data_IF_384016308762
#
_entry.id   IF_384016308762
#
_cell.length_a   1.000
_cell.length_b   1.000
_cell.length_c   1.000
_cell.angle_alpha   90.00
_cell.angle_beta   90.00
_cell.angle_gamma   90.00
#
_symmetry.space_group_name_H-M   'P 1'
#
loop_
_entity.id
_entity.type
_entity.pdbx_description
1 polymer ?
#
# COMPACT_ATOMS: atom_id res chain seq x y z
N UNK A 1 15.16 47.12 22.59
CA UNK A 1 14.62 47.80 20.99
C UNK A 1 14.90 47.87 20.61
N UNK A 2 15.19 47.39 18.87
CA UNK A 2 15.82 47.58 17.44
C UNK A 2 15.57 48.75 17.76
N UNK A 3 17.00 49.54 16.94
CA UNK A 3 17.51 50.68 16.32
C UNK A 3 16.39 51.17 15.16
N UNK A 4 15.90 52.52 15.03
CA UNK A 4 15.42 52.37 13.79
C UNK A 4 15.86 52.49 12.74
N UNK A 5 17.23 52.35 12.88
CA UNK A 5 17.98 51.61 11.33
C UNK A 5 17.87 50.50 10.67
N UNK A 6 18.61 49.29 11.83
CA UNK A 6 17.31 47.77 11.84
C UNK A 6 16.39 47.50 11.80
N UNK A 7 15.00 48.56 12.27
CA UNK A 7 13.94 48.00 11.45
C UNK A 7 13.98 48.74 10.10
N UNK A 8 14.04 49.43 9.83
CA UNK A 8 14.51 50.14 8.17
C UNK A 8 15.24 48.47 7.32
N UNK A 9 16.20 48.13 8.00
CA UNK A 9 17.01 46.99 7.09
C UNK A 9 16.09 46.32 6.68
N UNK A 10 15.22 45.81 8.24
CA UNK A 10 14.34 44.45 8.17
C UNK A 10 13.06 44.71 7.36
N UNK A 11 12.76 45.51 7.31
CA UNK A 11 11.48 45.63 6.73
C UNK A 11 11.81 45.72 4.99
N UNK A 12 13.22 46.63 4.34
CA UNK A 12 13.34 46.43 3.30
C UNK A 12 13.67 44.63 2.94
N UNK A 13 14.59 44.19 3.91
CA UNK A 13 14.53 42.73 3.75
C UNK A 13 13.42 41.84 3.26
N UNK A 14 12.57 42.08 4.12
CA UNK A 14 10.87 41.41 4.02
C UNK A 14 10.49 42.06 2.80
N UNK A 15 10.28 42.94 2.57
CA UNK A 15 9.99 43.54 1.16
C UNK A 15 10.19 42.61 -0.29
N UNK A 16 11.76 42.63 -0.23
CA UNK A 16 12.62 42.14 -1.20
C UNK A 16 12.30 40.92 -1.41
N UNK A 17 12.26 39.81 -0.18
CA UNK A 17 12.30 38.36 0.12
C UNK A 17 10.47 38.31 -0.85
N UNK A 18 9.78 39.19 -0.37
CA UNK A 18 7.91 39.25 -0.21
C UNK A 18 7.83 39.42 -2.31
N UNK A 19 8.40 39.81 -2.55
CA UNK A 19 8.12 40.29 -3.87
C UNK A 19 9.46 39.43 -5.17
N UNK A 20 10.35 38.77 -4.07
CA UNK A 20 11.11 37.24 -4.81
C UNK A 20 9.89 36.18 -5.00
N UNK A 21 9.46 35.85 -3.87
CA UNK A 21 8.50 34.99 -3.93
C UNK A 21 7.14 35.26 -4.48
N UNK A 22 7.06 36.16 -4.73
CA UNK A 22 5.85 36.65 -5.49
C UNK A 22 6.29 36.40 -6.96
N UNK A 23 7.42 37.12 -7.50
CA UNK A 23 7.69 36.68 -8.61
C UNK A 23 8.11 35.24 -9.22
N UNK A 24 8.34 34.54 -8.32
CA UNK A 24 8.73 32.80 -8.09
C UNK A 24 7.24 32.12 -8.48
N UNK A 25 6.51 32.56 -7.77
CA UNK A 25 4.89 31.97 -7.74
C UNK A 25 4.47 32.43 -9.11
N UNK A 26 4.54 33.46 -9.70
CA UNK A 26 3.92 33.90 -10.89
C UNK A 26 4.92 33.10 -12.28
N UNK A 27 6.08 33.01 -12.46
CA UNK A 27 7.25 32.30 -13.25
C UNK A 27 6.69 30.22 -12.92
N UNK A 28 6.26 30.19 -11.51
CA UNK A 28 5.90 28.95 -11.47
C UNK A 28 4.50 28.75 -12.25
N UNK A 29 3.71 29.67 -12.22
CA UNK A 29 2.01 29.08 -12.76
C UNK A 29 2.66 29.72 -14.01
N UNK A 30 3.72 30.45 -14.57
CA UNK A 30 3.47 30.22 -16.30
C UNK A 30 4.04 29.10 -16.50
N UNK A 31 5.04 28.53 -16.25
CA UNK A 31 5.59 27.20 -16.48
C UNK A 31 4.31 26.20 -16.43
N UNK A 32 4.02 26.11 -14.91
CA UNK A 32 2.75 25.14 -15.46
C UNK A 32 1.56 25.31 -16.56
N UNK A 33 1.18 26.28 -17.09
CA UNK A 33 0.33 27.04 -17.76
C UNK A 33 0.79 26.28 -19.65
N UNK A 34 1.86 26.95 -19.45
CA UNK A 34 2.74 26.12 -20.66
C UNK A 34 2.77 24.80 -20.65
N UNK A 35 3.49 24.51 -19.67
CA UNK A 35 3.04 22.62 -19.57
C UNK A 35 2.10 22.00 -19.79
N UNK A 36 0.91 22.76 -19.42
CA UNK A 36 -0.58 21.88 -19.44
C UNK A 36 -1.26 22.38 -20.96
N UNK A 37 -0.90 23.26 -21.58
CA UNK A 37 -0.89 23.48 -22.86
C UNK A 37 -0.15 22.77 -24.16
N UNK A 38 1.16 22.48 -23.77
CA UNK A 38 1.78 21.35 -24.27
C UNK A 38 1.11 20.06 -24.63
N UNK A 39 0.81 19.62 -23.54
CA UNK A 39 -0.09 18.54 -23.07
C UNK A 39 -1.70 18.50 -24.02
N UNK A 40 -1.99 19.46 -24.03
CA UNK A 40 -3.33 19.73 -24.71
C UNK A 40 -3.03 19.82 -26.38
N UNK A 41 -1.84 20.30 -26.29
CA UNK A 41 -1.63 20.31 -28.40
C UNK A 41 -1.57 18.95 -28.35
N UNK A 42 -0.41 18.12 -27.75
CA UNK A 42 0.40 16.55 -27.99
C UNK A 42 -1.15 15.71 -27.90
N UNK A 43 -1.91 15.50 -26.83
CA UNK A 43 -3.13 15.10 -27.08
C UNK A 43 -4.21 15.51 -28.31
N UNK A 44 -4.27 16.37 -28.17
CA UNK A 44 -4.54 17.41 -29.88
C UNK A 44 -4.59 16.33 -31.44
N UNK A 45 -2.76 16.52 -31.00
CA UNK A 45 -2.15 16.11 -32.42
C UNK A 45 -2.63 14.46 -32.60
N UNK A 46 -2.27 13.84 -31.40
CA UNK A 46 -2.69 12.21 -31.27
C UNK A 46 -3.92 11.77 -31.81
N UNK A 47 -5.14 12.56 -31.46
CA UNK A 47 -6.73 12.62 -31.31
C UNK A 47 -6.78 12.56 -33.14
N UNK A 48 -5.68 13.99 -34.07
CA UNK A 48 -5.58 13.83 -35.22
C UNK A 48 -5.17 12.94 -36.15
N UNK A 49 -3.95 11.97 -35.24
CA UNK A 49 -3.05 11.06 -36.07
C UNK A 49 -3.92 10.22 -35.86
N UNK A 50 -4.79 10.00 -34.87
CA UNK A 50 -5.76 8.59 -34.57
C UNK A 50 -6.90 8.43 -35.93
N UNK A 51 -7.56 9.54 -35.40
CA UNK A 51 -8.42 9.80 -36.74
C UNK A 51 -8.50 9.59 -38.08
N UNK A 52 -7.49 10.39 -38.29
CA UNK A 52 -6.68 10.12 -39.79
C UNK A 52 -6.35 8.68 -40.28
N UNK A 53 -5.41 8.33 -39.53
CA UNK A 53 -5.50 6.42 -39.33
C UNK A 53 -6.28 6.10 -39.64
N UNK A 54 -7.18 6.25 -38.88
CA UNK A 54 -8.89 5.24 -38.89
C UNK A 54 -9.11 5.77 -40.28
N UNK A 55 -9.80 6.72 -40.78
CA UNK A 55 -10.26 7.18 -42.19
C UNK A 55 -9.33 6.56 -42.85
N UNK A 56 -8.36 6.39 -43.38
CA UNK A 56 -7.28 6.03 -43.96
C UNK A 56 -7.26 4.70 -43.99
N UNK A 57 -7.63 3.62 -43.25
CA UNK A 57 -7.81 2.01 -43.21
C UNK A 57 -9.02 1.93 -43.30
N UNK A 58 -10.23 2.78 -43.25
CA UNK A 58 -11.61 2.46 -43.59
C UNK A 58 -11.99 2.88 -44.87
N UNK A 59 -11.08 3.78 -45.46
CA UNK A 59 -11.32 4.20 -46.87
C UNK A 59 -10.43 2.77 -48.01
N UNK A 60 -9.67 2.41 -47.12
CA UNK A 60 -9.16 1.11 -47.98
C UNK A 60 -10.10 -0.42 -47.46
N UNK A 61 -11.23 -0.19 -46.71
CA UNK A 61 -12.10 -1.17 -46.34
C UNK A 61 -11.62 -2.04 -45.66
N UNK A 62 -10.31 -1.49 -44.59
CA UNK A 62 -9.83 -2.56 -43.42
C UNK A 62 -10.51 -1.71 -42.13
N UNK A 63 -11.27 -2.28 -41.40
CA UNK A 63 -11.58 -2.49 -39.77
C UNK A 63 -10.46 -3.06 -39.08
N UNK A 64 -11.37 -1.98 -37.67
CA UNK A 64 -10.40 -2.21 -36.36
C UNK A 64 -10.91 -3.02 -35.76
N UNK A 65 -9.87 -3.92 -35.77
CA UNK A 65 -10.10 -5.35 -34.63
C UNK A 65 -8.98 -5.74 -33.75
N UNK A 66 -9.68 -6.00 -32.32
CA UNK A 66 -9.00 -6.23 -31.13
C UNK A 66 -9.17 -7.49 -31.15
N UNK A 67 -7.87 -8.54 -31.42
CA UNK A 67 -7.95 -9.84 -31.25
C UNK A 67 -7.97 -10.13 -29.59
N UNK A 68 -7.80 -11.51 -29.49
CA UNK A 68 -8.04 -12.06 -27.50
C UNK A 68 -7.20 -11.56 -27.02
N UNK A 69 -5.84 -11.44 -27.14
CA UNK A 69 -4.38 -10.64 -27.26
C UNK A 69 -4.62 -8.85 -26.27
N UNK A 70 -5.97 -8.61 -27.20
CA UNK A 70 -5.99 -7.27 -26.85
C UNK A 70 -4.97 -6.19 -27.69
N UNK A 71 -3.89 -7.16 -28.85
CA UNK A 71 -3.59 -5.98 -30.01
C UNK A 71 -4.75 -6.10 -30.65
N UNK A 72 -4.56 -4.69 -31.32
CA UNK A 72 -5.37 -4.06 -32.62
C UNK A 72 -4.69 -4.35 -33.69
N UNK A 73 -5.60 -5.11 -34.74
CA UNK A 73 -5.35 -5.18 -36.08
C UNK A 73 -5.87 -4.68 -37.27
N UNK A 74 -5.74 -4.05 -38.12
CA UNK A 74 -6.71 -3.48 -39.11
C UNK A 74 -6.91 -5.21 -40.22
N UNK A 75 -8.33 -5.47 -40.28
CA UNK A 75 -8.45 -6.60 -41.48
C UNK A 75 -9.50 -6.33 -41.99
N UNK A 76 -9.51 -7.21 -43.40
CA UNK A 76 -11.17 -6.98 -44.31
C UNK A 76 -12.55 -7.62 -43.35
N UNK A 77 -13.27 -6.86 -44.00
CA UNK A 77 -14.87 -7.17 -42.96
C UNK A 77 -14.38 -8.89 -43.06
N UNK A 78 -14.22 -9.49 -44.31
CA UNK A 78 -14.60 -11.04 -44.93
C UNK A 78 -13.42 -11.52 -43.36
N UNK A 79 -11.59 -10.77 -43.26
CA UNK A 79 -10.99 -11.76 -42.63
C UNK A 79 -11.13 -11.88 -41.37
N UNK A 80 -12.65 -10.43 -40.81
CA UNK A 80 -13.12 -10.72 -39.61
C UNK A 80 -14.05 -11.33 -39.23
N UNK A 81 -14.68 -11.72 -40.38
CA UNK A 81 -16.01 -12.57 -40.28
C UNK A 81 -15.32 -14.41 -40.73
N UNK A 82 -14.02 -14.70 -41.15
CA UNK A 82 -13.82 -15.62 -41.42
C UNK A 82 -12.78 -16.22 -39.99
N UNK A 83 -12.77 -15.17 -39.00
CA UNK A 83 -11.82 -15.78 -38.18
C UNK A 83 -13.23 -15.96 -36.78
N UNK A 84 -14.30 -14.92 -36.88
CA UNK A 84 -15.48 -15.27 -36.26
C UNK A 84 -15.72 -17.16 -36.51
N UNK A 85 -16.08 -17.14 -37.86
CA UNK A 85 -16.69 -18.23 -38.15
C UNK A 85 -15.41 -19.97 -37.97
N UNK A 86 -14.27 -19.58 -37.75
CA UNK A 86 -13.54 -20.26 -37.28
C UNK A 86 -13.31 -20.43 -35.45
N UNK A 87 -13.41 -19.33 -34.79
CA UNK A 87 -13.99 -19.36 -33.42
C UNK A 87 -15.11 -20.21 -33.22
N UNK A 88 -16.13 -20.07 -34.06
CA UNK A 88 -17.69 -20.72 -33.87
C UNK A 88 -17.44 -22.42 -33.80
N UNK A 89 -17.07 -22.56 -34.96
CA UNK A 89 -16.50 -23.90 -35.89
C UNK A 89 -16.08 -24.81 -34.42
N UNK A 90 -14.39 -24.02 -34.41
CA UNK A 90 -13.69 -25.17 -32.99
C UNK A 90 -15.09 -24.68 -31.87
N UNK A 91 -15.79 -23.80 -30.91
CA UNK A 91 -16.37 -23.95 -29.95
C UNK A 91 -17.39 -25.10 -30.19
N UNK A 92 -17.83 -25.50 -31.35
CA UNK A 92 -19.03 -26.74 -31.76
C UNK A 92 -18.62 -27.74 -31.86
N UNK A 93 -17.10 -27.81 -32.63
CA UNK A 93 -16.26 -28.94 -32.43
C UNK A 93 -15.89 -29.51 -30.79
N UNK A 94 -15.49 -28.57 -30.48
CA UNK A 94 -15.07 -28.56 -28.57
C UNK A 94 -16.10 -29.52 -27.66
N UNK A 95 -18.18 -28.36 -28.11
CA UNK A 95 -18.96 -29.23 -27.59
C UNK A 95 -19.12 -30.34 -27.78
N UNK A 96 -18.98 -31.19 -29.10
CA UNK A 96 -19.48 -32.24 -29.38
C UNK A 96 -18.49 -33.30 -28.95
N UNK A 97 -17.28 -32.93 -29.00
CA UNK A 97 -15.77 -33.62 -28.31
C UNK A 97 -16.19 -34.01 -26.56
N UNK A 98 -17.31 -33.26 -25.82
CA UNK A 98 -17.25 -32.77 -24.44
C UNK A 98 -18.35 -34.20 -24.29
N UNK A 99 -19.08 -34.69 -25.49
CA UNK A 99 -20.36 -35.39 -25.11
C UNK A 99 -20.02 -37.28 -25.01
N UNK A 100 -18.76 -37.42 -25.21
CA UNK A 100 -18.30 -38.92 -24.79
C UNK A 100 -17.06 -39.18 -24.20
N UNK A 101 -17.13 -39.98 -22.98
CA UNK A 101 -15.76 -40.58 -22.35
C UNK A 101 -15.48 -39.43 -21.26
N UNK A 102 -15.50 -39.79 -20.06
CA UNK A 102 -14.57 -39.51 -19.12
C UNK A 102 -13.33 -40.14 -19.41
N UNK A 103 -12.27 -39.74 -19.44
CA UNK A 103 -10.89 -40.45 -19.11
C UNK A 103 -10.58 -39.68 -18.05
N UNK A 104 -9.72 -40.71 -17.77
CA UNK A 104 -9.27 -40.25 -16.21
C UNK A 104 -8.49 -39.06 -16.23
N UNK A 105 -7.25 -38.73 -17.48
CA UNK A 105 -6.82 -37.92 -17.35
C UNK A 105 -7.05 -36.08 -17.36
N UNK A 106 -8.35 -35.95 -17.27
CA UNK A 106 -9.20 -34.64 -17.17
C UNK A 106 -8.88 -34.93 -15.48
N UNK A 107 -9.22 -35.87 -15.20
CA UNK A 107 -9.09 -35.87 -13.73
C UNK A 107 -7.91 -35.42 -12.88
N UNK A 108 -6.77 -35.93 -13.50
CA UNK A 108 -5.33 -35.20 -13.02
C UNK A 108 -5.28 -34.11 -13.63
N UNK A 109 -5.43 -33.55 -14.73
CA UNK A 109 -5.50 -32.04 -14.95
C UNK A 109 -6.03 -31.20 -14.26
N UNK A 110 -7.74 -31.75 -13.97
CA UNK A 110 -8.28 -30.74 -13.37
C UNK A 110 -7.80 -30.89 -11.74
N UNK A 111 -7.20 -31.68 -10.83
CA UNK A 111 -6.88 -31.87 -9.88
C UNK A 111 -5.59 -30.79 -9.76
N UNK A 112 -4.89 -31.10 -11.31
CA UNK A 112 -3.29 -30.26 -10.89
C UNK A 112 -3.69 -28.70 -11.36
N UNK A 113 -4.91 -28.71 -11.93
CA UNK A 113 -5.35 -27.13 -12.03
C UNK A 113 -5.85 -26.64 -10.27
N UNK A 114 -6.63 -27.40 -10.24
CA UNK A 114 -7.20 -26.91 -8.70
C UNK A 114 -6.16 -26.83 -7.54
N UNK A 115 -5.10 -28.01 -8.00
CA UNK A 115 -4.04 -27.78 -6.94
C UNK A 115 -2.78 -26.55 -7.12
N UNK A 116 -2.66 -25.82 -8.26
CA UNK A 116 -2.41 -24.68 -8.59
C UNK A 116 -2.91 -23.53 -8.75
N UNK A 117 -3.91 -23.22 -8.81
CA UNK A 117 -5.12 -22.56 -7.87
C UNK A 117 -4.83 -22.28 -6.43
N UNK A 118 -5.16 -23.53 -5.98
CA UNK A 118 -4.36 -23.34 -4.35
C UNK A 118 -3.37 -22.84 -4.21
N UNK A 119 -2.24 -23.28 -4.84
CA UNK A 119 -0.82 -22.62 -4.98
C UNK A 119 -0.80 -21.71 -5.27
N UNK A 120 -1.62 -20.83 -5.88
CA UNK A 120 -1.64 -19.85 -6.22
C UNK A 120 -2.35 -18.70 -5.36
N UNK A 121 -3.46 -19.30 -4.91
CA UNK A 121 -4.38 -18.65 -4.10
C UNK A 121 -3.73 -18.41 -2.46
N UNK A 122 -2.85 -19.62 -2.14
CA UNK A 122 -2.19 -19.74 -1.37
C UNK A 122 -0.88 -18.35 -1.69
N UNK A 123 -0.11 -18.29 -2.35
CA UNK A 123 1.03 -17.51 -2.59
C UNK A 123 0.45 -16.07 -3.12
N UNK A 124 -1.05 -16.19 -3.46
CA UNK A 124 -1.87 -14.37 -3.37
C UNK A 124 -2.38 -13.87 -2.11
N UNK A 125 -2.64 -15.16 -1.07
CA UNK A 125 -3.29 -14.80 0.14
C UNK A 125 -1.80 -14.58 0.97
N UNK A 126 -0.67 -15.17 0.58
CA UNK A 126 0.74 -14.75 1.86
C UNK A 126 0.88 -13.69 0.48
N UNK A 127 0.89 -13.23 -0.34
CA UNK A 127 1.09 -12.13 -0.90
C UNK A 127 0.64 -11.14 -0.38
N UNK A 128 -0.79 -10.86 -0.16
CA UNK A 128 -1.88 -9.82 0.65
C UNK A 128 -1.53 -9.78 2.21
N UNK A 129 -1.47 -10.94 2.84
CA UNK A 129 -0.82 -11.19 3.96
C UNK A 129 0.53 -10.46 4.18
N UNK A 130 1.18 -10.89 3.21
CA UNK A 130 2.90 -10.29 3.26
C UNK A 130 2.82 -8.95 3.24
N UNK A 131 2.21 -7.86 3.00
CA UNK A 131 2.02 -6.62 2.54
C UNK A 131 1.37 -6.05 4.02
N UNK A 132 0.96 -7.33 4.98
CA UNK A 132 0.83 -7.08 6.41
C UNK A 132 1.75 -6.61 7.21
N UNK A 133 3.29 -6.93 6.53
CA UNK A 133 4.25 -6.87 7.16
C UNK A 133 5.21 -5.98 7.01
N UNK A 134 5.00 -4.68 6.63
CA UNK A 134 5.76 -3.61 6.62
C UNK A 134 5.20 -2.06 7.11
N UNK A 135 4.78 -2.49 8.52
CA UNK A 135 4.82 -1.45 9.30
C UNK A 135 6.15 -1.32 9.55
N UNK A 136 7.19 -0.52 9.46
CA UNK A 136 8.20 0.34 9.91
C UNK A 136 7.32 0.87 11.61
N UNK A 137 6.72 -0.36 12.05
CA UNK A 137 5.99 0.40 13.27
C UNK A 137 7.74 0.95 14.15
N UNK A 138 7.78 2.11 14.33
CA UNK A 138 8.71 2.86 15.03
C UNK A 138 9.06 2.18 16.74
N UNK A 139 9.37 1.04 16.97
CA UNK A 139 9.08 0.37 17.99
C UNK A 139 10.49 1.50 19.72
N UNK A 140 10.02 0.74 20.77
CA UNK A 140 10.70 1.29 21.66
C UNK A 140 11.07 -0.15 22.42
N UNK A 141 11.52 0.01 23.58
CA UNK A 141 11.62 -0.87 24.79
C UNK A 141 11.07 -0.38 26.09
N UNK A 142 10.92 -1.32 26.80
CA UNK A 142 10.20 -1.47 28.23
C UNK A 142 11.22 -2.33 28.99
N UNK A 143 11.71 -1.17 29.94
CA UNK A 143 12.52 -2.07 31.17
C UNK A 143 11.58 -2.02 32.58
N UNK A 144 11.00 -3.40 33.14
CA UNK A 144 10.32 -3.28 34.12
C UNK A 144 10.76 -3.87 35.13
N UNK A 145 10.29 -3.38 36.61
CA UNK A 145 11.36 -4.00 37.61
C UNK A 145 10.29 -4.00 38.34
N UNK A 146 10.64 -4.69 39.48
CA UNK A 146 9.46 -4.84 40.79
C UNK A 146 10.70 -5.24 41.64
N UNK A 147 9.76 -4.73 43.30
CA UNK A 147 10.71 -5.28 44.52
C UNK A 147 10.46 -6.85 44.83
N UNK A 148 9.32 -7.24 44.26
CA UNK A 148 8.67 -8.48 44.25
C UNK A 148 8.58 -9.24 43.09
N UNK A 149 9.35 -10.67 42.87
CA UNK A 149 10.35 -11.10 41.69
C UNK A 149 8.72 -11.74 41.14
N UNK A 150 8.70 -12.36 40.38
CA UNK A 150 7.82 -13.21 39.30
C UNK A 150 6.12 -12.88 39.41
N UNK A 151 6.47 -11.29 39.23
CA UNK A 151 4.61 -10.55 39.09
C UNK A 151 4.84 -10.45 37.72
N UNK A 152 3.60 -10.97 37.18
CA UNK A 152 3.08 -10.75 35.87
C UNK A 152 2.90 -9.46 34.93
N UNK A 153 3.64 -9.24 34.13
CA UNK A 153 3.59 -7.88 33.41
C UNK A 153 2.54 -7.57 32.29
N UNK A 154 1.08 -6.54 32.20
CA UNK A 154 0.50 -6.56 31.56
C UNK A 154 0.87 -5.16 30.26
N UNK A 155 0.70 -4.77 29.15
CA UNK A 155 0.77 -3.97 28.53
C UNK A 155 -0.86 -3.76 27.88
N UNK A 156 -0.90 -2.57 27.61
CA UNK A 156 -2.37 -2.40 27.64
C UNK A 156 -3.67 -3.30 27.93
N UNK A 157 -3.36 -3.63 29.31
CA UNK A 157 -4.04 -4.82 29.67
C UNK A 157 -4.41 -6.37 29.20
N UNK A 158 -3.20 -6.36 28.00
CA UNK A 158 -2.28 -7.72 27.35
C UNK A 158 -1.64 -8.25 28.38
N UNK A 159 -1.81 -9.64 28.64
CA UNK A 159 -0.05 -10.47 29.00
C UNK A 159 0.62 -10.28 28.13
N UNK A 160 1.86 -9.99 28.88
CA UNK A 160 3.19 -9.99 27.71
C UNK A 160 3.45 -11.28 27.75
N UNK A 161 3.62 -12.34 28.46
CA UNK A 161 3.93 -13.89 28.36
C UNK A 161 5.27 -13.77 29.46
N UNK A 162 5.72 -12.42 30.10
CA UNK A 162 6.89 -12.12 30.59
C UNK A 162 6.96 -11.57 32.34
N UNK A 163 7.67 -12.19 33.10
CA UNK A 163 7.65 -11.39 34.49
C UNK A 163 8.62 -10.39 35.06
N UNK A 164 8.38 -9.99 36.10
CA UNK A 164 9.42 -9.23 36.27
C UNK A 164 10.75 -9.88 36.84
N UNK A 165 11.85 -9.53 37.07
CA UNK A 165 12.81 -7.84 36.15
C UNK A 165 12.92 -8.38 34.56
N UNK A 166 12.01 -7.42 33.65
CA UNK A 166 12.16 -8.12 32.18
C UNK A 166 11.97 -7.34 31.39
N UNK A 167 13.05 -7.20 30.11
CA UNK A 167 13.10 -6.27 29.22
C UNK A 167 11.86 -7.06 28.07
N UNK A 168 10.85 -6.02 27.77
CA UNK A 168 9.70 -5.93 26.71
C UNK A 168 10.45 -5.27 25.18
N UNK A 169 10.60 -6.09 24.53
CA UNK A 169 11.38 -5.21 23.41
C UNK A 169 9.83 -5.03 22.05
N UNK A 170 10.30 -4.44 21.08
CA UNK A 170 9.02 -4.15 20.32
C UNK A 170 7.80 -3.61 20.57
N UNK A 171 8.03 -3.10 21.54
CA UNK A 171 6.94 -1.78 21.74
C UNK A 171 6.71 -1.07 20.54
N UNK A 172 4.98 -0.77 20.44
CA UNK A 172 4.71 0.72 19.31
C UNK A 172 5.09 1.70 20.19
N UNK A 173 5.58 2.79 19.39
CA UNK A 173 6.10 4.20 19.65
C UNK A 173 4.36 4.51 20.12
N UNK A 174 4.33 5.48 21.04
CA UNK A 174 3.14 6.14 21.05
C UNK A 174 3.48 6.02 23.00
N UNK A 175 1.86 6.23 23.29
CA UNK A 175 1.01 6.16 24.89
C UNK A 175 1.00 4.18 24.66
N UNK A 176 1.48 4.13 26.22
CA UNK A 176 1.24 2.52 26.54
C UNK A 176 0.81 2.86 28.02
N UNK A 177 0.17 1.76 28.77
CA UNK A 177 -0.27 1.06 29.34
C UNK A 177 0.25 0.02 30.47
N UNK A 178 1.14 0.30 31.13
CA UNK A 178 1.61 -0.87 31.74
C UNK A 178 1.48 -1.12 33.52
N UNK A 179 0.90 -2.21 33.74
CA UNK A 179 0.63 -2.66 35.11
C UNK A 179 1.35 -3.67 35.39
N UNK A 180 1.38 -4.50 36.77
CA UNK A 180 2.23 -5.81 37.21
C UNK A 180 0.92 -6.75 38.21
N UNK A 181 1.15 -7.47 37.91
CA UNK A 181 -0.18 -8.33 38.93
C UNK A 181 0.83 -9.73 39.24
N UNK A 182 0.84 -9.49 40.83
CA UNK A 182 1.38 -10.91 41.53
C UNK A 182 0.32 -11.64 42.40
N UNK A 183 -0.44 -12.81 42.16
CA UNK A 183 -1.17 -13.63 43.21
C UNK A 183 -0.76 -13.03 44.88
N UNK A 184 -2.01 -12.70 45.19
CA UNK A 184 -1.40 -12.03 46.93
C UNK A 184 -0.68 -10.92 47.39
N UNK A 185 -0.57 -10.12 46.35
CA UNK A 185 -0.31 -8.85 46.31
C UNK A 185 -0.72 -7.87 45.52
N UNK A 186 -0.85 -6.53 46.08
CA UNK A 186 -1.35 -4.99 45.43
C UNK A 186 -0.19 -3.85 44.85
N UNK A 187 -0.02 -4.19 43.42
CA UNK A 187 0.74 -2.98 42.63
C UNK A 187 0.66 -1.87 43.24
N UNK A 188 1.92 -0.98 43.43
CA UNK A 188 1.73 0.49 43.49
C UNK A 188 2.87 0.96 42.76
N UNK A 189 2.52 1.82 41.51
CA UNK A 189 1.15 2.69 41.26
C UNK A 189 0.19 0.95 40.44
N UNK A 190 -1.02 1.41 40.38
CA UNK A 190 -1.71 0.18 40.01
C UNK A 190 -2.08 -0.04 38.11
N UNK A 191 -1.49 0.78 37.97
CA UNK A 191 -1.21 1.10 36.37
C UNK A 191 0.10 2.54 36.24
N UNK A 192 0.63 2.49 35.10
CA UNK A 192 1.56 3.42 34.54
C UNK A 192 1.26 3.76 33.37
N UNK A 193 0.66 5.25 32.82
CA UNK A 193 0.47 5.62 31.71
C UNK A 193 2.06 5.85 30.89
N UNK A 194 2.78 5.67 29.94
CA UNK A 194 4.07 6.07 29.90
C UNK A 194 4.30 6.55 28.06
N UNK A 195 4.60 7.01 27.74
CA UNK A 195 5.29 7.62 26.54
C UNK A 195 6.40 6.56 25.95
N UNK A 196 6.43 5.76 25.15
CA UNK A 196 7.41 4.91 24.34
C UNK A 196 8.06 5.84 23.27
N UNK A 197 9.55 6.22 23.28
CA UNK A 197 9.95 6.25 22.22
C UNK A 197 10.51 5.72 21.05
N UNK A 198 10.92 5.82 19.92
CA UNK A 198 11.57 4.94 18.92
C UNK A 198 12.65 4.89 19.48
N UNK A 199 13.35 3.59 19.35
CA UNK A 199 14.34 3.17 19.40
C UNK A 199 14.77 3.31 21.07
N UNK A 200 14.45 3.63 21.65
CA UNK A 200 14.82 3.94 23.18
C UNK A 200 14.17 3.14 24.17
N UNK A 201 14.77 3.00 24.97
CA UNK A 201 13.96 2.32 26.36
C UNK A 201 14.04 3.05 27.64
N UNK A 202 12.20 2.64 27.79
CA UNK A 202 12.02 3.41 29.37
C UNK A 202 11.96 2.13 30.34
N UNK A 203 12.78 2.70 31.38
CA UNK A 203 12.37 2.14 32.66
C UNK A 203 11.42 2.30 33.73
N UNK A 204 10.71 1.22 33.84
CA UNK A 204 8.81 1.41 34.80
C UNK A 204 9.48 0.39 35.93
N UNK A 205 9.42 1.07 37.14
CA UNK A 205 8.96 0.54 38.65
C UNK A 205 8.02 0.19 39.24
N UNK A 206 8.05 -0.82 39.51
CA UNK A 206 6.52 -1.16 40.46
C UNK A 206 6.59 -1.63 42.05
N UNK A 207 6.29 -1.26 42.69
CA UNK A 207 6.32 -1.90 44.41
C UNK A 207 5.02 -2.38 44.97
N UNK A 208 5.18 -3.69 45.08
CA UNK A 208 3.99 -4.41 45.75
C UNK A 208 3.97 -4.90 47.08
N UNK A 209 2.92 -4.39 47.73
CA UNK A 209 2.63 -4.65 48.95
C UNK A 209 1.75 -6.31 48.90
N UNK A 210 1.69 -6.57 50.17
CA UNK A 210 1.25 -8.09 50.68
C UNK A 210 -0.17 -7.31 50.64
N UNK A 211 -0.99 -8.34 50.61
CA UNK A 211 -2.47 -7.84 50.90
C UNK A 211 -3.12 -8.48 51.30
N UNK A 212 -2.99 -9.13 52.60
CA UNK A 212 -3.26 -9.33 53.97
C UNK A 212 -5.31 -9.85 54.00
#
# INVERSE_FOLDING_TARGET
MLSPDEERELREKVRRELEEAEAERIRQKRLLEEQEEKKRLEQERERIILEEKEKFYEERGLHKYVNHFGRVEWLTPEEIEARKKKVVRRKRANSKHSKHHSRPARKVLDLVLLGVVLVAGVAVTMYLAGTSQLNSDSCGCLWICSDVKDAAIFIDGKLSGRVTDALIEKIKEGEHTVSVSRPGYSAFPQQVQVKVPRGETVKLEFRLRKVD
#
